data_IF_892018360688
#
_entry.id   IF_892018360688
#
_cell.length_a   1.000
_cell.length_b   1.000
_cell.length_c   1.000
_cell.angle_alpha   90.00
_cell.angle_beta   90.00
_cell.angle_gamma   90.00
#
_symmetry.space_group_name_H-M   'P 1'
#
loop_
_entity.id
_entity.type
_entity.pdbx_description
1 polymer ?
#
# COMPACT_ATOMS: atom_id res chain seq x y z
N UNK A 1 -17.07 -7.18 4.72
CA UNK A 1 -16.05 -6.48 4.18
C UNK A 1 -15.76 -7.48 2.70
N UNK A 2 -15.32 -7.36 1.72
CA UNK A 2 -14.59 -7.67 0.50
C UNK A 2 -13.05 -7.66 0.45
N UNK A 3 -12.32 -8.56 0.20
CA UNK A 3 -11.15 -8.91 -0.30
C UNK A 3 -10.47 -9.19 -1.27
N UNK A 4 -9.86 -9.22 -2.25
CA UNK A 4 -8.76 -10.37 -2.80
C UNK A 4 -7.94 -10.99 -2.46
N UNK A 5 -8.50 -11.96 -2.48
CA UNK A 5 -7.71 -13.60 -1.29
C UNK A 5 -6.86 -14.10 -2.33
N UNK A 6 -5.96 -15.17 -2.43
CA UNK A 6 -5.38 -16.19 -2.85
C UNK A 6 -4.61 -17.26 -2.01
N UNK A 7 -5.12 -18.52 -2.29
CA UNK A 7 -4.76 -19.26 -1.50
C UNK A 7 -3.38 -20.40 -1.73
N UNK A 8 -3.28 -20.11 -3.27
CA UNK A 8 -2.02 -20.37 -4.00
C UNK A 8 -1.03 -19.40 -4.92
N UNK A 9 -0.29 -20.27 -5.49
CA UNK A 9 1.05 -19.02 -6.39
C UNK A 9 0.75 -20.09 -7.50
N UNK A 10 0.80 -18.90 -8.42
CA UNK A 10 1.19 -19.92 -9.93
C UNK A 10 1.34 -19.24 -11.04
N UNK A 11 1.95 -19.56 -12.09
CA UNK A 11 2.16 -18.40 -13.38
C UNK A 11 1.02 -17.90 -13.92
N UNK A 12 -0.48 -18.05 -13.86
CA UNK A 12 -1.62 -17.22 -14.08
C UNK A 12 -1.63 -16.29 -12.38
N UNK A 13 -1.70 -15.57 -12.18
CA UNK A 13 -2.29 -14.66 -11.33
C UNK A 13 -3.67 -14.24 -11.22
N UNK A 14 -4.30 -14.26 -12.43
CA UNK A 14 -6.13 -14.28 -12.14
C UNK A 14 -6.74 -15.34 -12.42
N UNK A 15 -5.94 -16.42 -12.07
CA UNK A 15 -6.78 -17.64 -11.86
C UNK A 15 -6.24 -17.96 -10.26
N UNK A 16 -5.51 -17.25 -9.68
CA UNK A 16 -5.14 -17.79 -8.57
C UNK A 16 -5.47 -16.66 -7.41
N UNK A 17 -6.53 -15.49 -7.59
CA UNK A 17 -6.94 -14.72 -6.62
C UNK A 17 -8.49 -14.35 -7.42
N UNK A 18 -8.95 -14.29 -6.01
CA UNK A 18 -10.45 -14.08 -5.49
C UNK A 18 -10.91 -13.49 -4.90
N UNK A 19 -12.53 -12.77 -5.33
CA UNK A 19 -13.21 -11.84 -4.59
C UNK A 19 -14.02 -12.91 -3.44
N UNK A 20 -13.62 -12.31 -1.90
CA UNK A 20 -13.79 -13.05 -0.98
C UNK A 20 -14.74 -11.93 0.23
N UNK A 21 -16.05 -12.48 0.58
CA UNK A 21 -16.11 -11.94 1.47
C UNK A 21 -16.77 -12.31 2.78
N UNK A 22 -15.96 -11.14 3.83
CA UNK A 22 -16.43 -11.83 5.19
C UNK A 22 -16.85 -10.40 5.99
N UNK A 23 -16.81 -11.09 7.31
CA UNK A 23 -17.30 -9.88 8.85
C UNK A 23 -16.09 -8.69 8.34
N UNK A 24 -16.93 -7.68 8.55
CA UNK A 24 -15.66 -6.77 8.54
C UNK A 24 -14.90 -6.72 10.40
N UNK A 25 -13.87 -6.83 10.32
CA UNK A 25 -13.33 -6.71 11.60
C UNK A 25 -13.52 -5.67 13.06
N UNK A 26 -13.22 -5.87 14.13
CA UNK A 26 -13.35 -4.71 15.17
C UNK A 26 -11.90 -4.70 15.46
N UNK A 27 -11.40 -3.71 15.40
CA UNK A 27 -10.56 -2.86 16.19
C UNK A 27 -9.80 -3.63 17.61
N UNK A 28 -8.81 -4.09 17.91
CA UNK A 28 -8.49 -4.22 18.95
C UNK A 28 -7.70 -3.29 19.92
N UNK A 29 -7.72 -3.01 20.90
CA UNK A 29 -6.30 -2.11 21.95
C UNK A 29 -5.24 -2.12 20.80
N UNK A 30 -4.73 -0.95 20.57
CA UNK A 30 -3.71 -0.63 19.38
C UNK A 30 -3.51 -0.44 17.98
N UNK A 31 -4.99 -1.13 17.67
CA UNK A 31 -6.00 -0.96 16.43
C UNK A 31 -6.11 -0.01 16.00
N UNK A 32 -6.60 -0.02 14.26
CA UNK A 32 -7.32 1.01 14.13
C UNK A 32 -8.06 0.36 12.76
N UNK A 33 -9.60 0.48 12.54
CA UNK A 33 -10.22 -0.18 11.28
C UNK A 33 -10.36 0.86 10.41
N UNK A 34 -9.51 0.49 9.48
CA UNK A 34 -9.38 1.94 8.34
C UNK A 34 -10.42 1.14 7.02
N UNK A 35 -11.19 2.12 6.29
CA UNK A 35 -11.69 1.97 4.91
C UNK A 35 -10.82 2.52 3.96
N UNK A 36 -10.21 1.43 3.02
CA UNK A 36 -9.82 1.45 1.80
C UNK A 36 -10.13 2.14 1.06
N UNK A 37 -9.46 3.64 0.60
CA UNK A 37 -10.11 4.38 -0.73
C UNK A 37 -9.51 4.23 -2.00
N UNK A 38 -7.91 4.17 -2.24
CA UNK A 38 -7.45 3.47 -3.37
C UNK A 38 -6.22 2.81 -2.89
N UNK A 39 -5.89 1.89 -3.91
CA UNK A 39 -4.58 1.20 -3.93
C UNK A 39 -4.60 0.91 -5.22
N UNK A 40 -2.95 1.00 -5.33
CA UNK A 40 -2.26 0.28 -6.51
C UNK A 40 -1.67 -0.74 -7.13
N UNK A 41 -2.22 -1.52 -8.50
CA UNK A 41 -1.98 -2.80 -8.65
C UNK A 41 -0.33 -2.49 -9.47
N UNK A 42 0.84 -2.92 -8.45
CA UNK A 42 2.45 -2.53 -8.69
C UNK A 42 3.11 -4.30 -9.34
N UNK A 43 4.25 -3.94 -10.04
CA UNK A 43 4.56 -5.42 -10.70
C UNK A 43 4.56 -6.09 -9.62
N UNK A 44 5.25 -5.43 -8.51
CA UNK A 44 5.95 -6.66 -7.45
C UNK A 44 4.60 -7.28 -6.40
N UNK A 45 3.32 -6.47 -6.66
CA UNK A 45 1.99 -7.56 -6.31
C UNK A 45 1.73 -9.06 -7.38
N UNK A 46 1.89 -8.65 -8.57
CA UNK A 46 2.16 -9.37 -9.28
C UNK A 46 3.07 -10.59 -9.57
N UNK A 47 4.01 -10.15 -9.08
CA UNK A 47 5.06 -11.22 -8.56
C UNK A 47 4.92 -11.92 -7.33
N UNK A 48 4.26 -10.95 -6.63
CA UNK A 48 3.82 -12.15 -5.35
C UNK A 48 3.15 -13.04 -5.23
N UNK A 49 2.23 -12.96 -6.31
CA UNK A 49 0.61 -14.09 -6.95
C UNK A 49 1.45 -15.09 -7.16
N UNK A 50 2.47 -14.61 -8.19
CA UNK A 50 2.81 -15.74 -8.87
C UNK A 50 4.28 -16.60 -8.45
N UNK A 51 4.36 -16.31 -7.28
CA UNK A 51 5.42 -16.78 -6.21
C UNK A 51 6.93 -16.03 -6.17
N UNK A 52 7.03 -14.72 -7.31
CA UNK A 52 8.47 -14.53 -7.84
C UNK A 52 9.02 -13.70 -7.22
N UNK A 53 8.42 -13.32 -6.33
CA UNK A 53 8.43 -11.81 -5.35
C UNK A 53 9.81 -12.45 -4.11
N UNK A 54 11.05 -11.34 -3.60
CA UNK A 54 11.73 -12.39 -3.36
C UNK A 54 11.33 -12.43 -1.16
N UNK A 55 10.16 -11.77 -0.92
CA UNK A 55 8.78 -11.64 0.45
C UNK A 55 7.93 -12.08 -0.10
N UNK A 56 7.51 -13.01 0.04
CA UNK A 56 5.81 -14.35 0.02
C UNK A 56 5.56 -14.09 1.50
N UNK A 57 4.13 -13.27 1.48
CA UNK A 57 3.45 -13.55 2.77
C UNK A 57 3.38 -15.12 3.07
N UNK A 58 2.90 -15.57 3.83
CA UNK A 58 2.02 -16.88 4.28
C UNK A 58 0.84 -17.01 3.67
N UNK A 59 -0.15 -17.68 3.49
CA UNK A 59 -0.78 -18.51 2.40
C UNK A 59 -1.57 -18.74 3.57
N UNK A 60 -3.23 -18.87 3.70
CA UNK A 60 -3.88 -17.73 2.09
C UNK A 60 -3.82 -16.38 2.93
N UNK A 61 -3.12 -15.53 1.81
CA UNK A 61 -2.94 -14.14 1.64
C UNK A 61 -3.78 -13.23 0.96
N UNK A 62 -3.77 -11.67 1.34
CA UNK A 62 -4.92 -10.82 1.07
C UNK A 62 -3.76 -10.08 -0.08
N UNK A 63 -3.99 -9.69 -1.27
CA UNK A 63 -3.24 -9.25 -2.10
C UNK A 63 -3.25 -7.21 -1.98
N UNK A 64 -2.15 -6.67 -2.57
CA UNK A 64 -2.03 -5.20 -2.10
C UNK A 64 -0.82 -4.85 -1.20
N UNK A 65 -0.19 -4.38 -1.36
CA UNK A 65 1.34 -3.59 -0.60
C UNK A 65 1.11 -2.32 -0.12
N UNK A 66 0.39 -1.65 -1.01
CA UNK A 66 0.56 -0.30 -0.74
C UNK A 66 -0.95 0.12 -1.09
N UNK A 67 -1.39 1.63 -0.32
CA UNK A 67 -2.47 2.31 -0.46
C UNK A 67 -2.42 3.25 0.44
N UNK A 68 -3.91 3.63 0.62
CA UNK A 68 -4.43 5.12 1.08
C UNK A 68 -6.05 4.82 1.95
N UNK A 69 -6.21 4.77 3.44
CA UNK A 69 -7.22 4.52 3.70
C UNK A 69 -8.04 5.76 4.55
N UNK A 70 -8.71 5.74 5.21
CA UNK A 70 -9.94 6.61 6.14
C UNK A 70 -10.32 6.02 7.77
N UNK A 71 -9.28 6.45 8.55
CA UNK A 71 -9.80 5.84 9.63
C UNK A 71 -11.29 5.76 9.91
N UNK A 72 -12.14 4.96 10.42
CA UNK A 72 -13.43 4.38 10.42
C UNK A 72 -13.56 4.55 11.92
N UNK A 73 -12.48 3.51 12.75
CA UNK A 73 -12.88 3.47 14.78
C UNK A 73 -11.38 2.77 14.70
N UNK A 74 -11.13 3.42 16.18
CA UNK A 74 -10.08 3.39 16.78
C UNK A 74 -10.21 1.90 17.91
N UNK A 75 -9.55 1.40 18.27
CA UNK A 75 -9.79 -0.20 19.42
C UNK A 75 -9.87 1.17 21.15
N UNK A 76 -10.07 0.16 21.90
CA UNK A 76 -10.08 0.98 22.56
C UNK A 76 -8.74 1.32 23.70
N UNK A 77 -8.83 2.79 24.29
CA UNK A 77 -7.82 2.49 24.81
C UNK A 77 -6.88 3.25 23.79
N UNK A 78 -6.68 3.07 22.02
CA UNK A 78 -6.14 3.43 21.14
C UNK A 78 -5.72 4.85 21.02
N UNK A 79 -4.50 5.41 20.87
CA UNK A 79 -4.14 6.52 20.57
C UNK A 79 -3.38 6.71 19.24
N UNK A 80 -4.42 7.71 18.11
CA UNK A 80 -3.57 7.41 16.78
C UNK A 80 -4.58 8.70 16.26
N UNK A 81 -4.26 8.43 14.76
CA UNK A 81 -4.84 9.60 13.58
C UNK A 81 -6.47 9.56 14.09
N UNK A 82 -7.52 10.66 13.93
CA UNK A 82 -8.59 10.84 14.43
C UNK A 82 -9.64 9.99 13.63
N UNK A 83 -10.59 9.95 14.36
CA UNK A 83 -11.44 8.85 12.91
C UNK A 83 -12.28 10.29 12.25
N UNK A 84 -11.98 9.82 11.16
CA UNK A 84 -12.41 10.76 9.78
C UNK A 84 -10.93 10.99 9.01
N UNK A 85 -9.71 10.40 9.81
CA UNK A 85 -8.40 11.08 8.79
C UNK A 85 -8.12 9.67 7.96
N UNK A 86 -7.62 10.78 6.64
CA UNK A 86 -6.62 10.15 5.43
C UNK A 86 -5.55 9.63 6.06
N UNK A 87 -5.16 8.46 5.64
CA UNK A 87 -3.86 7.50 6.42
C UNK A 87 -3.24 7.16 5.47
N UNK A 88 -1.63 7.03 4.96
CA UNK A 88 -1.47 5.93 4.28
C UNK A 88 -1.58 4.88 5.04
N UNK A 89 -1.66 3.77 4.08
CA UNK A 89 -1.55 2.16 4.91
C UNK A 89 -0.40 2.16 5.07
N UNK A 90 0.11 1.05 5.49
CA UNK A 90 0.90 0.39 6.35
C UNK A 90 1.41 -0.56 5.10
N UNK A 91 3.10 -0.76 4.36
CA UNK A 91 3.48 -2.14 3.69
C UNK A 91 3.12 -3.28 4.15
N UNK A 92 2.09 -3.99 3.09
CA UNK A 92 2.09 -5.78 2.90
C UNK A 92 0.63 -5.64 4.19
N UNK A 93 -0.64 -4.38 4.06
CA UNK A 93 -1.34 -4.77 5.03
C UNK A 93 -2.74 -5.19 4.12
N UNK A 94 -2.56 -6.30 3.10
CA UNK A 94 -3.55 -6.63 2.06
C UNK A 94 -4.56 -5.38 1.72
N UNK A 95 -3.95 -4.17 1.02
CA UNK A 95 -4.91 -2.83 0.57
C UNK A 95 -5.81 -3.66 -0.06
N UNK A 96 -5.87 -4.69 -1.34
CA UNK A 96 -6.86 -4.89 -2.12
C UNK A 96 -8.35 -5.48 -1.24
N UNK A 97 -8.73 -4.72 -0.58
CA UNK A 97 -9.81 -5.03 0.35
C UNK A 97 -10.34 -3.90 0.72
N UNK A 98 -12.02 -3.80 1.12
CA UNK A 98 -12.73 -2.49 1.48
C UNK A 98 -12.30 -2.00 2.77
N UNK A 99 -11.95 -2.59 3.37
CA UNK A 99 -11.25 -2.22 4.85
C UNK A 99 -9.97 -3.30 5.34
N UNK A 100 -8.94 -2.57 6.16
CA UNK A 100 -8.10 -3.05 6.78
C UNK A 100 -8.12 -2.54 8.20
N UNK A 101 -7.20 -3.98 9.13
CA UNK A 101 -7.01 -3.20 10.11
C UNK A 101 -5.72 -3.18 10.15
N UNK A 102 -4.60 -2.19 11.06
CA UNK A 102 -3.68 -1.60 11.42
C UNK A 102 -3.40 -1.50 12.67
N UNK A 103 -1.98 -1.35 13.24
CA UNK A 103 -1.75 -0.43 14.08
C UNK A 103 -1.60 0.89 14.18
N UNK A 104 -2.13 1.37 15.25
CA UNK A 104 -2.76 2.89 14.74
C UNK A 104 -1.08 3.53 14.66
N UNK A 105 -0.58 3.21 15.67
CA UNK A 105 1.05 3.80 16.19
C UNK A 105 1.93 4.21 14.42
N UNK A 106 1.58 2.93 13.27
CA UNK A 106 2.16 3.57 12.05
C UNK A 106 1.75 4.43 11.44
N UNK A 107 0.19 4.20 11.35
CA UNK A 107 -0.54 5.33 10.22
C UNK A 107 -0.06 6.66 10.37
N UNK A 108 0.33 7.12 9.08
CA UNK A 108 1.00 8.37 9.00
C UNK A 108 -0.19 9.34 8.31
N UNK A 109 -0.77 10.23 8.72
CA UNK A 109 -1.81 10.95 8.86
C UNK A 109 -1.52 12.08 6.74
N UNK A 110 -2.78 12.22 6.01
CA UNK A 110 -2.72 12.59 4.85
C UNK A 110 -3.55 13.64 4.91
N UNK A 111 -3.35 14.38 3.84
CA UNK A 111 -4.48 15.89 3.56
C UNK A 111 -5.59 15.08 3.25
N UNK A 112 -7.08 15.58 4.07
CA UNK A 112 -8.15 14.93 3.80
C UNK A 112 -8.75 15.39 2.02
N UNK A 113 -8.40 16.23 1.66
CA UNK A 113 -8.52 17.18 0.55
C UNK A 113 -7.88 16.59 -0.71
N UNK A 114 -6.65 15.57 -0.52
CA UNK A 114 -6.04 15.67 -1.17
C UNK A 114 -6.33 14.14 -1.97
N UNK A 115 -6.42 14.08 -3.26
CA UNK A 115 -6.39 13.13 -4.20
C UNK A 115 -6.44 11.60 -4.11
N UNK A 116 -7.14 10.82 -3.10
CA UNK A 116 -6.67 9.31 -2.99
C UNK A 116 -5.93 8.45 -3.93
N UNK A 117 -6.37 8.72 -5.30
CA UNK A 117 -5.31 8.36 -6.16
C UNK A 117 -4.20 8.66 -6.20
N UNK A 118 -3.64 9.99 -6.22
CA UNK A 118 -2.64 10.19 -6.24
C UNK A 118 -1.82 9.62 -4.98
N UNK A 119 -2.50 9.89 -3.92
CA UNK A 119 -1.88 9.45 -2.34
C UNK A 119 -1.81 7.90 -2.52
N UNK A 120 -2.11 7.19 -2.78
CA UNK A 120 -2.14 5.46 -3.14
C UNK A 120 -0.94 5.38 -3.43
N UNK A 121 -0.20 5.88 -3.81
CA UNK A 121 1.19 5.23 -4.50
C UNK A 121 2.52 5.88 -3.53
N UNK A 122 2.01 6.57 -2.62
CA UNK A 122 3.30 7.41 -1.98
C UNK A 122 4.09 6.69 -1.34
N UNK A 123 3.99 5.39 -0.47
CA UNK A 123 4.73 4.61 -0.30
C UNK A 123 6.13 4.29 -0.87
N UNK A 124 5.67 3.73 -1.75
CA UNK A 124 7.11 2.89 -2.78
C UNK A 124 8.07 4.23 -4.14
N UNK A 125 6.85 4.87 -4.90
CA UNK A 125 7.42 5.32 -6.35
C UNK A 125 8.05 6.52 -5.56
N UNK A 126 7.65 7.73 -4.74
CA UNK A 126 8.13 8.84 -4.28
C UNK A 126 9.44 8.53 -4.02
N UNK A 127 9.57 7.72 -2.72
CA UNK A 127 10.54 7.88 -1.97
C UNK A 127 12.01 7.06 -3.13
N UNK A 128 11.58 5.77 -3.61
CA UNK A 128 12.34 5.65 -5.03
C UNK A 128 13.34 6.17 -5.39
N UNK A 129 12.03 7.09 -5.95
CA UNK A 129 12.77 8.73 -6.85
C UNK A 129 13.68 9.47 -5.97
N UNK A 130 12.81 9.41 -5.01
CA UNK A 130 14.01 10.82 -4.37
C UNK A 130 15.50 10.08 -3.81
N UNK A 131 15.54 8.77 -2.90
CA UNK A 131 16.53 7.95 -3.04
C UNK A 131 17.78 7.84 -4.18
N UNK A 132 17.01 7.43 -5.47
CA UNK A 132 17.81 7.59 -6.72
C UNK A 132 18.75 8.65 -6.80
N UNK A 133 18.10 9.85 -6.35
CA UNK A 133 18.99 11.23 -6.71
C UNK A 133 19.79 11.57 -5.85
N UNK A 134 19.60 11.07 -4.28
CA UNK A 134 20.22 11.58 -3.19
C UNK A 134 21.28 10.39 -2.82
N UNK A 135 20.85 9.29 -2.70
CA UNK A 135 21.82 8.34 -1.95
C UNK A 135 22.90 7.40 -2.79
N UNK A 136 22.86 7.95 -4.21
CA UNK A 136 23.33 6.96 -4.79
C UNK A 136 24.91 8.09 -5.62
N UNK A 137 24.29 9.09 -6.14
CA UNK A 137 25.34 10.08 -6.80
C UNK A 137 25.06 11.22 -6.16
N UNK A 138 26.40 12.37 -5.48
CA UNK A 138 26.22 13.74 -5.29
C UNK A 138 25.72 14.42 -6.74
N UNK A 139 24.75 14.52 -7.49
CA UNK A 139 24.69 15.32 -7.93
C UNK A 139 25.08 17.77 -8.03
N UNK A 140 26.11 17.64 -8.72
CA UNK A 140 25.90 19.18 -8.69
C UNK A 140 25.08 19.75 -9.48
N UNK A 141 24.63 21.23 -9.41
CA UNK A 141 24.18 22.22 -10.02
C UNK A 141 24.43 22.31 -12.00
N UNK A 142 23.64 21.73 -12.67
CA UNK A 142 24.28 21.75 -13.91
C UNK A 142 24.59 20.19 -14.71
N UNK A 143 24.31 19.13 -13.47
CA UNK A 143 24.63 18.10 -13.99
C UNK A 143 23.49 17.15 -14.72
N UNK A 144 23.55 16.53 -16.11
CA UNK A 144 21.99 15.84 -16.69
C UNK A 144 22.27 14.32 -16.03
N UNK A 145 21.23 13.78 -16.21
CA UNK A 145 20.27 13.07 -15.40
C UNK A 145 19.53 12.38 -16.48
N UNK A 146 19.96 11.32 -16.77
CA UNK A 146 19.36 10.02 -17.93
C UNK A 146 18.55 9.09 -17.27
N UNK A 147 17.16 8.97 -17.80
CA UNK A 147 16.47 7.78 -17.43
C UNK A 147 15.67 7.14 -18.39
N UNK A 148 15.82 6.02 -18.37
CA UNK A 148 14.75 4.94 -19.52
C UNK A 148 13.38 4.65 -18.38
N UNK A 149 12.51 4.48 -18.90
CA UNK A 149 11.30 3.82 -18.26
C UNK A 149 10.70 5.63 -17.61
N UNK A 150 10.55 6.57 -18.45
CA UNK A 150 9.96 7.48 -18.07
C UNK A 150 8.81 7.61 -17.63
N UNK A 151 7.50 6.84 -18.33
CA UNK A 151 6.12 6.32 -18.30
C UNK A 151 6.24 5.49 -17.12
N UNK A 152 7.12 5.25 -16.13
CA UNK A 152 6.62 4.31 -15.27
C UNK A 152 6.08 5.17 -14.17
N UNK A 153 5.65 4.18 -12.76
CA UNK A 153 5.62 4.87 -11.43
C UNK A 153 6.46 5.85 -11.15
N UNK A 154 7.28 5.35 -10.80
CA UNK A 154 8.94 5.75 -10.50
C UNK A 154 9.39 6.73 -11.50
N UNK A 155 9.34 6.40 -12.50
CA UNK A 155 9.91 7.51 -13.63
C UNK A 155 9.16 8.65 -13.78
N UNK A 156 7.84 8.67 -13.46
CA UNK A 156 7.25 10.04 -13.12
C UNK A 156 6.84 11.07 -12.27
N UNK A 157 8.35 10.81 -11.19
CA UNK A 157 8.90 11.25 -10.16
C UNK A 157 9.69 11.82 -10.22
N UNK A 158 10.83 11.07 -10.91
CA UNK A 158 12.01 11.75 -11.15
C UNK A 158 12.30 12.53 -11.90
#
# INVERSE_FOLDING_TARGET
MKRAQYSERGPDPQASIHAVESPTPVPATGQALLQVLAAPINPSDVLTLTGQYGMLPPLPAVGGNEGVGRVLALGPDTQGPAVGQTVLLPVGCGSWSTHVLAEAKYLMPLPNDADPLQLAMMTVNPPTASLMLSEFVELQPGEWVIQNAANSGVGAYL
#
